data_IF_105207191800
#
_entry.id   IF_105207191800
#
_cell.length_a   1.000
_cell.length_b   1.000
_cell.length_c   1.000
_cell.angle_alpha   90.00
_cell.angle_beta   90.00
_cell.angle_gamma   90.00
#
_symmetry.space_group_name_H-M   'P 1'
#
loop_
_entity.id
_entity.type
_entity.pdbx_description
1 polymer ?
#
# COMPACT_ATOMS: atom_id res chain seq x y z
N UNK A 1 0.73 4.67 13.52
CA UNK A 1 -0.55 3.76 13.72
C UNK A 1 -2.04 4.44 14.28
N UNK A 2 -3.18 4.20 13.91
CA UNK A 2 -3.96 4.72 14.38
C UNK A 2 -4.67 3.31 15.54
N UNK A 3 -5.85 4.16 16.26
CA UNK A 3 -6.57 3.44 17.64
C UNK A 3 -6.81 2.08 17.14
N UNK A 4 -7.16 1.59 16.13
CA UNK A 4 -7.83 0.73 15.06
C UNK A 4 -6.62 -0.62 15.27
N UNK A 5 -5.56 0.09 14.77
CA UNK A 5 -4.26 -0.75 14.90
C UNK A 5 -3.66 -1.27 16.52
N UNK A 6 -3.79 -0.74 17.34
CA UNK A 6 -3.43 -0.50 18.49
C UNK A 6 -4.51 -1.85 19.28
N UNK A 7 -5.90 -1.45 18.95
CA UNK A 7 -7.01 -2.07 19.95
C UNK A 7 -7.66 -3.21 19.38
N UNK A 8 -7.59 -3.37 17.82
CA UNK A 8 -7.93 -4.65 16.98
C UNK A 8 -6.81 -5.30 16.51
N UNK A 9 -6.00 -4.88 15.36
CA UNK A 9 -5.02 -5.50 14.46
C UNK A 9 -3.89 -6.21 15.20
N UNK A 10 -3.30 -5.52 15.86
CA UNK A 10 -2.02 -5.96 16.80
C UNK A 10 -2.13 -6.95 17.77
N UNK A 11 -3.13 -6.62 18.49
CA UNK A 11 -3.39 -7.86 19.09
C UNK A 11 -3.65 -9.11 18.63
N UNK A 12 -4.47 -9.24 17.49
CA UNK A 12 -4.74 -10.59 16.96
C UNK A 12 -4.06 -10.87 16.24
N UNK A 13 -3.10 -9.98 15.37
CA UNK A 13 -1.85 -10.71 14.88
C UNK A 13 -0.85 -11.11 15.52
N UNK A 14 -0.60 -10.71 16.59
CA UNK A 14 0.39 -11.60 17.34
C UNK A 14 -0.20 -12.94 18.17
N UNK A 15 -1.58 -12.75 18.46
CA UNK A 15 -1.92 -14.04 18.99
C UNK A 15 -2.22 -14.74 17.52
N UNK A 16 -2.23 -14.82 16.80
CA UNK A 16 -2.18 -15.47 15.92
C UNK A 16 -0.81 -15.99 14.86
N UNK A 17 0.42 -15.07 15.49
CA UNK A 17 1.51 -15.60 15.18
C UNK A 17 1.81 -16.30 16.39
N UNK A 18 1.82 -16.02 17.54
CA UNK A 18 1.93 -17.08 19.06
C UNK A 18 1.40 -18.34 18.70
N UNK A 19 0.02 -18.36 18.06
CA UNK A 19 -0.83 -20.08 17.74
C UNK A 19 -0.13 -20.89 16.65
N UNK A 20 0.99 -19.88 15.72
CA UNK A 20 1.71 -20.48 14.75
C UNK A 20 2.75 -20.74 14.76
N UNK A 21 3.56 -20.67 15.99
CA UNK A 21 4.84 -20.30 16.29
C UNK A 21 5.79 -19.44 15.19
N UNK A 22 5.30 -18.44 15.23
CA UNK A 22 5.41 -17.14 13.99
C UNK A 22 5.63 -17.70 12.46
N UNK A 23 5.55 -18.44 12.44
CA UNK A 23 5.11 -19.40 10.86
C UNK A 23 4.09 -18.64 10.58
N UNK A 24 3.93 -17.43 10.01
CA UNK A 24 2.93 -16.41 9.31
C UNK A 24 3.57 -15.93 8.39
N UNK A 25 2.72 -15.45 6.92
CA UNK A 25 3.21 -14.29 6.67
C UNK A 25 2.54 -13.18 6.41
N UNK A 26 2.75 -11.84 6.80
CA UNK A 26 1.72 -11.15 6.57
C UNK A 26 2.35 -10.21 5.50
N UNK A 27 1.44 -9.57 4.69
CA UNK A 27 0.90 -8.62 3.90
C UNK A 27 0.13 -7.52 3.76
N UNK A 28 0.71 -6.44 3.57
CA UNK A 28 -0.07 -5.33 3.22
C UNK A 28 -0.75 -4.74 2.17
N UNK A 29 -1.85 -3.97 2.04
CA UNK A 29 -2.53 -3.17 1.20
C UNK A 29 -2.97 -1.59 1.47
N UNK A 30 -2.76 -0.84 0.99
CA UNK A 30 -3.31 0.60 0.85
C UNK A 30 -4.36 0.53 0.74
N UNK A 31 -5.15 1.37 1.06
CA UNK A 31 -6.74 1.82 -0.01
C UNK A 31 -6.47 2.53 -0.42
N UNK A 32 -5.72 3.72 0.45
CA UNK A 32 -5.90 5.35 0.32
C UNK A 32 -4.73 5.75 0.70
N UNK A 33 -4.47 7.01 0.06
CA UNK A 33 -3.46 8.14 0.43
C UNK A 33 -4.35 9.35 1.26
N UNK A 34 -3.77 9.77 2.22
CA UNK A 34 -4.45 11.12 2.81
C UNK A 34 -4.98 11.89 1.74
N UNK A 35 -6.48 12.83 1.99
CA UNK A 35 -7.11 13.05 1.01
C UNK A 35 -6.19 14.18 0.74
N UNK A 36 -5.58 15.35 1.77
CA UNK A 36 -4.94 16.19 0.79
C UNK A 36 -3.66 15.84 -0.39
N UNK A 37 -3.16 14.69 -0.27
CA UNK A 37 -1.79 14.10 -1.06
C UNK A 37 -3.48 13.85 -2.38
N UNK A 38 -4.22 13.88 -2.64
CA UNK A 38 -5.21 13.41 -3.76
C UNK A 38 -5.41 14.09 -4.75
N UNK A 39 -5.36 14.56 -5.81
CA UNK A 39 -6.48 15.35 -6.85
C UNK A 39 -7.35 15.84 -6.62
N UNK A 40 -8.39 14.56 -5.82
CA UNK A 40 -10.12 14.99 -5.86
C UNK A 40 -9.82 15.57 -4.24
N UNK A 41 -8.96 15.71 -3.36
CA UNK A 41 -8.91 15.92 -2.13
C UNK A 41 -10.60 14.96 -0.83
N UNK A 42 -10.35 13.42 -1.27
CA UNK A 42 -11.22 12.58 -1.07
C UNK A 42 -11.19 11.45 -1.01
N UNK A 43 -11.29 10.81 -0.16
CA UNK A 43 -11.20 9.69 0.34
C UNK A 43 -11.64 8.06 -0.69
N UNK A 44 -12.80 8.34 -1.14
CA UNK A 44 -13.37 7.79 -2.36
C UNK A 44 -13.64 8.46 -4.01
N UNK A 45 -13.97 7.92 -5.04
CA UNK A 45 -14.75 8.36 -5.85
C UNK A 45 -12.84 8.42 -6.88
N UNK A 46 -13.11 9.06 -8.13
CA UNK A 46 -12.22 9.00 -9.14
C UNK A 46 -10.99 10.42 -8.57
N UNK A 47 -9.89 9.94 -8.24
CA UNK A 47 -9.14 10.24 -7.92
C UNK A 47 -7.62 9.85 -7.91
N UNK A 48 -6.47 10.28 -8.17
CA UNK A 48 -5.35 9.70 -8.08
C UNK A 48 -3.93 10.44 -6.93
N UNK A 49 -2.86 10.03 -6.61
CA UNK A 49 -1.93 10.59 -6.08
C UNK A 49 -1.28 12.08 -7.34
N UNK A 50 -1.09 13.20 -6.42
CA UNK A 50 -0.62 14.04 -6.86
C UNK A 50 1.05 13.81 -7.39
N UNK A 51 1.59 14.41 -8.32
CA UNK A 51 2.86 13.67 -8.70
C UNK A 51 4.09 14.68 -7.20
N UNK A 52 3.56 15.81 -6.83
CA UNK A 52 4.66 16.33 -5.71
C UNK A 52 4.38 15.64 -4.65
N UNK A 53 3.32 14.30 -4.53
CA UNK A 53 3.32 13.39 -3.11
C UNK A 53 4.24 12.31 -3.23
N UNK A 54 4.89 11.66 -4.55
CA UNK A 54 4.97 10.43 -5.11
C UNK A 54 6.38 9.86 -4.21
N UNK A 55 7.14 10.71 -3.56
CA UNK A 55 8.26 10.19 -2.45
C UNK A 55 7.54 10.26 -1.40
N UNK A 56 7.02 11.19 -0.67
CA UNK A 56 6.19 11.38 0.45
C UNK A 56 5.21 10.07 0.86
N UNK A 57 4.40 9.76 -0.21
CA UNK A 57 3.90 8.30 -0.47
C UNK A 57 4.88 7.39 -0.02
N UNK A 58 5.49 7.12 -0.90
CA UNK A 58 6.25 6.32 -0.55
C UNK A 58 7.05 6.23 0.88
N UNK A 59 7.70 7.26 1.63
CA UNK A 59 8.26 7.40 2.70
C UNK A 59 7.19 6.69 3.81
N UNK A 60 5.67 7.55 3.48
CA UNK A 60 4.62 6.91 4.52
C UNK A 60 4.47 5.48 4.43
N UNK A 61 4.70 4.75 3.62
CA UNK A 61 4.46 3.31 3.08
C UNK A 61 5.74 2.45 4.12
N UNK A 62 6.87 3.22 3.97
CA UNK A 62 7.93 2.77 4.76
C UNK A 62 8.04 2.76 6.25
N UNK A 63 7.18 4.23 6.23
CA UNK A 63 7.16 4.23 7.87
C UNK A 63 5.92 3.69 8.72
N UNK A 64 4.98 2.94 7.46
CA UNK A 64 3.71 1.82 8.33
C UNK A 64 4.64 0.71 8.91
N UNK A 65 5.94 0.37 7.85
CA UNK A 65 6.78 -0.95 8.40
C UNK A 65 7.27 -0.84 9.30
N UNK A 66 8.51 0.26 9.83
CA UNK A 66 8.73 0.73 11.12
C UNK A 66 7.95 1.08 11.95
N UNK A 67 6.78 1.41 11.90
CA UNK A 67 6.24 0.92 13.09
C UNK A 67 5.81 0.13 13.95
N UNK A 68 4.83 -0.74 12.75
CA UNK A 68 4.95 -2.07 13.06
C UNK A 68 5.88 -3.19 13.02
N UNK A 69 7.31 -2.89 13.03
CA UNK A 69 8.05 -3.39 13.50
C UNK A 69 8.72 -3.46 15.01
N UNK A 70 8.54 -1.68 15.28
CA UNK A 70 8.64 -1.40 16.96
C UNK A 70 7.56 -2.37 17.73
N UNK A 71 6.10 -3.33 17.37
CA UNK A 71 5.47 -3.63 17.74
C UNK A 71 5.74 -5.36 17.61
N UNK A 72 6.85 -5.63 17.32
CA UNK A 72 7.09 -7.28 17.12
C UNK A 72 6.77 -7.75 15.41
N UNK A 73 6.30 -6.81 14.78
CA UNK A 73 5.80 -7.52 13.53
C UNK A 73 6.11 -6.72 12.57
N UNK A 74 6.50 -8.04 11.80
CA UNK A 74 7.65 -7.82 10.27
C UNK A 74 6.32 -8.46 9.21
N UNK A 75 6.18 -8.02 8.43
CA UNK A 75 5.56 -7.96 7.15
C UNK A 75 6.52 -9.07 5.61
N UNK A 76 5.96 -9.87 5.40
CA UNK A 76 6.90 -10.57 4.32
C UNK A 76 6.90 -9.50 2.91
N UNK A 77 5.47 -9.21 2.76
CA UNK A 77 5.24 -8.07 1.70
C UNK A 77 4.44 -7.18 1.48
N UNK A 78 3.95 -6.58 0.36
CA UNK A 78 3.70 -4.98 0.43
C UNK A 78 2.75 -4.86 -1.18
N UNK A 79 1.62 -4.76 -1.56
CA UNK A 79 1.39 -4.10 -2.61
C UNK A 79 1.52 -2.80 -3.40
N UNK A 80 1.24 -2.81 -4.05
CA UNK A 80 1.21 -0.80 -4.54
C UNK A 80 0.53 0.35 -4.46
N UNK A 81 -0.89 -0.60 -4.39
CA UNK A 81 -2.39 -0.12 -4.36
C UNK A 81 -3.14 -1.38 -3.90
N UNK A 82 -4.64 -1.17 -2.72
CA UNK A 82 -5.31 -2.39 -3.15
C UNK A 82 -6.17 -1.49 -4.53
N UNK A 83 -6.79 -2.14 -5.55
CA UNK A 83 -7.39 -2.27 -6.47
C UNK A 83 -7.71 -0.49 -7.05
N UNK A 84 -6.23 -0.17 -7.85
CA UNK A 84 -6.13 0.89 -8.12
C UNK A 84 -7.00 1.35 -9.62
N UNK A 85 -7.72 0.49 -9.71
CA UNK A 85 -8.53 0.65 -11.12
C UNK A 85 -9.66 1.56 -10.40
N UNK A 86 -10.17 1.03 -8.88
CA UNK A 86 -11.35 1.73 -8.24
C UNK A 86 -11.04 2.85 -8.49
N UNK A 87 -9.86 3.89 -8.39
CA UNK A 87 -10.20 5.21 -7.85
C UNK A 87 -9.42 6.18 -9.66
N UNK A 88 -10.19 4.93 -10.76
CA UNK A 88 -9.94 5.85 -11.50
C UNK A 88 -11.47 5.27 -12.08
N UNK A 89 -12.69 5.16 -11.18
CA UNK A 89 -14.55 5.17 -11.74
C UNK A 89 -14.48 6.48 -10.71
N UNK A 90 -15.85 6.92 -11.37
CA UNK A 90 -16.47 8.07 -10.41
C UNK A 90 -17.56 7.24 -9.40
N UNK A 91 -17.97 6.21 -9.80
CA UNK A 91 -18.88 5.28 -8.33
C UNK A 91 -17.86 4.89 -7.36
N UNK A 92 -16.77 4.72 -7.11
CA UNK A 92 -16.46 4.12 -6.10
C UNK A 92 -16.82 4.91 -4.68
N UNK A 93 -17.70 3.98 -3.79
CA UNK A 93 -17.82 4.49 -2.65
C UNK A 93 -16.97 4.41 -1.33
N UNK A 94 -16.14 3.96 -1.54
CA UNK A 94 -14.83 2.99 -0.23
C UNK A 94 -13.82 3.91 -0.82
N UNK A 95 -12.79 3.73 0.25
CA UNK A 95 -11.72 4.18 0.19
C UNK A 95 -10.75 3.96 -1.01
N UNK A 96 -10.55 4.36 -1.74
CA UNK A 96 -9.69 4.10 -3.11
C UNK A 96 -8.95 5.23 -3.61
N UNK A 97 -7.34 5.03 -4.14
CA UNK A 97 -6.67 5.47 -5.31
C UNK A 97 -6.38 5.22 -6.16
N UNK A 98 -6.67 5.97 -7.38
CA UNK A 98 -6.03 5.78 -9.16
C UNK A 98 -5.15 5.43 -8.94
N UNK A 99 -4.51 4.42 -10.09
CA UNK A 99 -3.15 4.56 -10.91
C UNK A 99 -3.28 4.49 -12.23
N UNK A 100 -3.28 4.78 -12.85
CA UNK A 100 -2.62 4.21 -14.50
C UNK A 100 -1.31 3.35 -13.99
N UNK A 101 -0.85 2.52 -15.44
CA UNK A 101 -0.30 1.30 -15.43
C UNK A 101 1.21 2.50 -15.64
N UNK A 102 1.35 3.89 -16.36
CA UNK A 102 2.36 3.97 -16.25
C UNK A 102 2.76 5.17 -14.74
N UNK A 103 1.91 5.81 -14.57
CA UNK A 103 1.91 6.01 -13.29
C UNK A 103 2.35 5.70 -12.07
N UNK A 104 1.85 4.11 -11.86
CA UNK A 104 2.46 3.17 -11.27
C UNK A 104 3.91 2.69 -11.32
N UNK A 105 4.01 2.37 -12.67
CA UNK A 105 5.45 2.33 -13.04
C UNK A 105 6.94 3.25 -12.96
N UNK A 106 6.33 4.50 -12.60
CA UNK A 106 7.14 5.84 -12.20
C UNK A 106 7.00 5.72 -10.87
N UNK A 107 6.12 5.99 -10.16
CA UNK A 107 6.15 5.88 -9.17
C UNK A 107 7.32 4.54 -7.83
N UNK A 108 6.65 3.36 -8.30
CA UNK A 108 7.48 2.15 -8.47
C UNK A 108 8.81 2.22 -8.51
N UNK A 109 9.33 2.44 -9.83
CA UNK A 109 10.91 2.99 -10.30
C UNK A 109 11.91 3.58 -9.48
N UNK A 110 10.96 5.12 -9.10
CA UNK A 110 11.73 6.16 -8.85
C UNK A 110 11.67 7.03 -7.60
N UNK A 111 10.59 6.00 -6.58
CA UNK A 111 10.39 6.33 -5.46
C UNK A 111 10.34 5.32 -4.41
N UNK A 112 9.34 4.42 -4.66
CA UNK A 112 8.85 3.25 -3.37
C UNK A 112 9.83 2.15 -3.82
N UNK A 113 10.19 1.43 -5.29
CA UNK A 113 11.29 0.69 -4.96
C UNK A 113 12.91 1.35 -4.27
N UNK A 114 13.01 2.35 -4.86
CA UNK A 114 14.53 2.92 -4.10
C UNK A 114 14.27 2.92 -2.36
N UNK A 115 13.27 3.43 -1.95
CA UNK A 115 13.03 3.51 -0.53
C UNK A 115 12.99 2.53 0.11
N UNK A 116 12.22 1.43 -0.72
CA UNK A 116 12.50 0.35 0.38
C UNK A 116 13.64 0.03 0.29
N UNK A 117 13.99 -0.60 -0.96
CA UNK A 117 15.70 -1.29 -1.10
C UNK A 117 16.76 -0.28 -0.61
N UNK A 118 16.86 1.03 -0.30
CA UNK A 118 17.67 1.50 0.63
C UNK A 118 17.70 1.35 1.75
N UNK A 119 16.57 1.10 2.23
CA UNK A 119 15.85 0.52 3.74
C UNK A 119 15.94 -0.36 4.50
N UNK A 120 16.46 -0.59 5.72
CA UNK A 120 16.80 -1.85 6.64
C UNK A 120 15.35 -3.34 6.45
N UNK A 121 14.55 -2.49 5.55
CA UNK A 121 13.34 -3.45 5.17
C UNK A 121 13.34 -3.89 3.46
N UNK A 122 14.77 -3.81 3.26
CA UNK A 122 15.31 -4.21 1.33
C UNK A 122 14.74 -5.64 1.10
N UNK A 123 14.31 -6.37 1.76
CA UNK A 123 14.30 -7.28 1.08
C UNK A 123 12.32 -7.79 1.35
N UNK A 124 11.44 -7.30 1.59
CA UNK A 124 10.01 -6.60 1.81
C UNK A 124 9.69 -7.04 0.17
N UNK A 125 8.94 -8.38 -0.10
CA UNK A 125 8.10 -8.18 -1.25
C UNK A 125 7.21 -7.33 -1.98
N UNK A 126 7.53 -6.35 -3.47
CA UNK A 126 6.29 -5.20 -3.59
C UNK A 126 5.91 -6.38 -4.77
N UNK A 127 4.68 -6.38 -4.31
CA UNK A 127 3.69 -6.93 -5.38
C UNK A 127 2.66 -5.54 -6.38
N UNK A 128 2.93 -5.67 -7.64
CA UNK A 128 2.22 -4.95 -8.55
C UNK A 128 0.34 -5.54 -8.39
N UNK A 129 -0.13 -4.80 -9.04
CA UNK A 129 -1.64 -4.51 -9.47
C UNK A 129 -2.20 -4.82 -8.08
N UNK A 130 -2.70 -5.73 -7.74
CA UNK A 130 -3.45 -6.32 -6.30
C UNK A 130 -5.09 -6.04 -6.89
N UNK A 131 -5.46 -5.97 -8.00
CA UNK A 131 -6.82 -5.91 -8.56
C UNK A 131 -7.32 -7.04 -9.68
N UNK A 132 -8.44 -6.62 -9.94
CA UNK A 132 -9.15 -7.53 -11.09
C UNK A 132 -8.78 -7.91 -11.85
N UNK A 133 -8.36 -9.56 -12.39
CA UNK A 133 -7.31 -10.21 -13.77
C UNK A 133 -7.97 -9.20 -15.28
N UNK A 134 -9.27 -9.05 -15.42
CA UNK A 134 -9.67 -8.41 -16.28
C UNK A 134 -9.50 -6.92 -16.46
N UNK A 135 -8.71 -6.00 -15.57
CA UNK A 135 -8.20 -5.14 -15.44
C UNK A 135 -6.86 -4.75 -15.80
N UNK A 136 -6.05 -6.24 -15.55
CA UNK A 136 -4.78 -6.73 -16.95
C UNK A 136 -5.47 -6.84 -18.61
N UNK A 137 -6.11 -5.40 -19.21
CA UNK A 137 -6.03 -5.36 -20.19
C UNK A 137 -4.87 -4.70 -21.36
N UNK A 138 -4.39 -5.25 -22.29
CA UNK A 138 -3.27 -5.40 -23.35
C UNK A 138 -1.94 -4.61 -22.50
N UNK A 139 -1.27 -5.28 -21.67
CA UNK A 139 -0.06 -5.12 -21.78
C UNK A 139 0.85 -6.12 -22.74
N UNK A 140 0.54 -5.53 -23.95
CA UNK A 140 1.81 -5.89 -24.53
C UNK A 140 3.02 -5.46 -24.45
N UNK A 141 4.02 -6.60 -23.52
CA UNK A 141 5.20 -6.22 -23.24
C UNK A 141 5.64 -6.56 -24.58
#
# INVERSE_FOLDING_TARGET
>A
LQDDDFDFKIPFILQAKALRNNNIKLFASAWSAPTWMKTNNNWSGMGSLKDEYYQLWADYILRFYEEYEKQNISFWGVTTQNEPSDGLTVSTKINSMGWSPSQMNKWVGENLGPTIRNSTFSDLKIMLHDDSRNTFSNLSL
#
